data_IF_929211107247
#
_entry.id   IF_929211107247
#
_cell.length_a   1.000
_cell.length_b   1.000
_cell.length_c   1.000
_cell.angle_alpha   90.00
_cell.angle_beta   90.00
_cell.angle_gamma   90.00
#
_symmetry.space_group_name_H-M   'P 1'
#
loop_
_entity.id
_entity.type
_entity.pdbx_description
1 polymer ?
#
# COMPACT_ATOMS: atom_id res chain seq x y z
N UNK A 1 32.32 -5.08 11.22
CA UNK A 1 32.03 -5.06 9.89
C UNK A 1 30.04 -4.64 9.97
N UNK A 2 29.55 -3.68 10.33
CA UNK A 2 27.96 -3.66 10.84
C UNK A 2 27.54 -2.76 9.32
N UNK A 3 26.73 -3.50 8.34
CA UNK A 3 26.12 -3.50 7.30
C UNK A 3 24.60 -4.25 7.46
N UNK A 4 23.85 -4.02 8.33
CA UNK A 4 22.91 -4.80 8.59
C UNK A 4 21.49 -4.74 7.49
N UNK A 5 21.60 -5.66 6.44
CA UNK A 5 20.40 -6.18 5.79
C UNK A 5 19.09 -5.87 6.60
N UNK A 6 18.51 -4.78 6.78
CA UNK A 6 17.17 -4.44 7.93
C UNK A 6 16.50 -5.55 7.27
N UNK A 7 16.06 -6.56 7.50
CA UNK A 7 14.60 -7.61 7.00
C UNK A 7 13.55 -6.83 6.36
N UNK A 8 12.94 -7.70 5.07
CA UNK A 8 12.15 -7.04 4.62
C UNK A 8 10.76 -6.43 5.54
N UNK A 9 9.96 -5.58 5.46
CA UNK A 9 8.94 -5.54 6.00
C UNK A 9 8.04 -6.60 6.08
N UNK A 10 7.34 -7.16 7.34
CA UNK A 10 6.32 -7.84 6.80
C UNK A 10 5.04 -7.55 8.29
N UNK A 11 4.01 -7.01 7.59
CA UNK A 11 2.64 -6.10 7.87
C UNK A 11 1.77 -7.46 8.58
N UNK A 12 1.71 -7.69 10.14
CA UNK A 12 0.44 -8.32 10.71
C UNK A 12 -1.00 -7.70 10.45
N UNK A 13 -1.67 -8.40 9.54
CA UNK A 13 -3.13 -7.58 9.31
C UNK A 13 -3.77 -6.99 10.32
N UNK A 14 -3.89 -7.44 11.74
CA UNK A 14 -4.32 -7.51 12.91
C UNK A 14 -4.04 -6.16 13.35
N UNK A 15 -3.01 -5.39 12.74
CA UNK A 15 -2.41 -3.95 13.42
C UNK A 15 -2.88 -2.95 11.51
N UNK A 16 -3.44 -3.44 11.06
CA UNK A 16 -4.04 -2.89 10.20
C UNK A 16 -5.20 -1.47 10.45
N UNK A 17 -5.57 -1.56 11.17
CA UNK A 17 -6.52 -0.37 11.96
C UNK A 17 -5.08 1.07 12.04
N UNK A 18 -4.57 0.43 12.76
CA UNK A 18 -3.14 1.52 13.59
C UNK A 18 -2.12 2.18 12.08
N UNK A 19 -1.80 1.08 11.30
CA UNK A 19 -1.14 1.33 10.20
C UNK A 19 -2.13 1.90 9.08
N UNK A 20 -3.06 2.31 9.28
CA UNK A 20 -3.78 2.97 8.10
C UNK A 20 -3.91 4.51 8.83
N UNK A 21 -4.33 4.22 9.89
CA UNK A 21 -4.22 5.87 10.82
C UNK A 21 -3.12 6.25 10.32
N UNK A 22 -2.05 5.62 10.78
CA UNK A 22 -0.09 6.23 10.47
C UNK A 22 -0.07 6.79 9.17
N UNK A 23 -0.86 5.78 8.00
CA UNK A 23 -0.56 6.26 7.00
C UNK A 23 -1.16 7.45 6.46
N UNK A 24 -2.60 7.69 6.95
CA UNK A 24 -2.93 9.10 6.43
C UNK A 24 -2.32 9.90 7.17
N UNK A 25 -1.71 9.93 8.36
CA UNK A 25 -1.69 11.10 8.57
C UNK A 25 -0.04 11.33 7.79
N UNK A 26 0.78 10.01 7.39
CA UNK A 26 2.27 10.23 7.08
C UNK A 26 1.85 10.54 5.56
N UNK A 27 1.10 10.78 4.68
CA UNK A 27 0.58 10.75 3.86
C UNK A 27 -0.32 11.76 2.89
N UNK A 28 -0.64 12.50 3.61
CA UNK A 28 -1.86 13.73 4.30
C UNK A 28 -3.12 13.44 3.59
N UNK A 29 -3.91 12.14 3.59
CA UNK A 29 -4.71 11.01 3.08
C UNK A 29 -6.01 12.37 3.17
N UNK A 30 -6.61 12.52 2.53
CA UNK A 30 -8.02 13.06 2.89
C UNK A 30 -9.25 12.37 2.04
N UNK A 31 -9.96 11.79 2.55
CA UNK A 31 -11.08 10.85 1.66
C UNK A 31 -12.79 11.89 2.24
N UNK A 32 -13.50 11.77 1.24
CA UNK A 32 -14.63 12.68 1.34
C UNK A 32 -15.67 12.15 1.86
N UNK A 33 -15.89 11.02 2.66
CA UNK A 33 -16.68 10.71 3.22
C UNK A 33 -16.00 9.45 3.96
N UNK A 34 -17.55 8.58 5.09
CA UNK A 34 -16.88 7.12 5.97
C UNK A 34 -16.77 6.64 5.05
N UNK A 35 -17.59 6.00 3.64
CA UNK A 35 -17.94 5.39 2.77
C UNK A 35 -16.16 5.10 1.84
N UNK A 36 -15.95 6.07 1.59
CA UNK A 36 -15.21 6.52 0.89
C UNK A 36 -13.61 5.94 1.56
N UNK A 37 -13.48 6.58 2.79
CA UNK A 37 -12.67 5.78 4.03
C UNK A 37 -12.66 4.33 3.73
N UNK A 38 -13.60 3.57 3.55
CA UNK A 38 -13.61 2.43 4.10
C UNK A 38 -13.57 1.54 3.10
N UNK A 39 -13.77 2.01 1.56
CA UNK A 39 -13.28 1.72 0.35
C UNK A 39 -11.41 1.58 0.48
N UNK A 40 -11.42 2.57 0.81
CA UNK A 40 -9.82 3.00 0.57
C UNK A 40 -9.01 2.37 1.61
N UNK A 41 -9.46 1.92 2.71
CA UNK A 41 -9.21 1.00 4.21
C UNK A 41 -9.48 -0.84 3.59
N UNK A 42 -9.80 -1.29 2.70
CA UNK A 42 -10.54 -2.44 2.17
C UNK A 42 -8.87 -2.54 0.93
N UNK A 43 -8.62 -1.48 0.39
CA UNK A 43 -7.63 -1.58 -0.39
C UNK A 43 -6.57 -1.43 0.27
N UNK A 44 -6.02 -0.43 1.48
CA UNK A 44 -4.62 -0.71 2.07
C UNK A 44 -4.90 -2.19 2.48
N UNK A 45 -5.37 -3.12 3.53
CA UNK A 45 -5.39 -4.27 4.16
C UNK A 45 -4.99 -5.07 2.60
N UNK A 46 -5.20 -5.05 1.38
CA UNK A 46 -4.99 -6.04 0.49
C UNK A 46 -3.71 -6.23 0.09
N UNK A 47 -2.84 -4.61 -0.23
CA UNK A 47 -1.94 -3.85 -0.35
C UNK A 47 -0.97 -4.32 0.83
N UNK A 48 -1.12 -4.39 1.59
CA UNK A 48 -0.57 -4.88 2.87
C UNK A 48 -0.02 -6.34 2.70
N UNK A 49 -1.42 -7.79 2.60
CA UNK A 49 -0.86 -8.92 1.51
C UNK A 49 -0.03 -9.10 0.58
N UNK A 50 -0.23 -8.62 -0.06
CA UNK A 50 0.62 -8.48 -1.57
C UNK A 50 2.11 -7.74 -1.19
N UNK A 51 2.23 -6.98 -0.34
CA UNK A 51 3.56 -6.52 0.37
C UNK A 51 4.36 -7.65 0.59
N UNK A 52 3.74 -8.39 1.59
CA UNK A 52 3.95 -9.74 2.57
C UNK A 52 4.46 -10.50 1.89
N UNK A 53 3.48 -10.84 0.94
CA UNK A 53 4.29 -12.02 -0.25
C UNK A 53 4.62 -11.87 -0.87
N UNK A 54 5.17 -10.44 -2.05
CA UNK A 54 5.80 -9.78 -2.33
C UNK A 54 7.41 -10.21 -1.95
N UNK A 55 7.70 -9.47 -0.25
CA UNK A 55 9.08 -9.42 0.37
C UNK A 55 9.43 -10.74 0.69
N UNK A 56 8.26 -11.64 0.39
CA UNK A 56 8.54 -13.25 0.65
C UNK A 56 9.20 -13.83 -0.65
N UNK A 57 8.50 -13.58 -1.44
CA UNK A 57 8.76 -14.54 -3.42
C UNK A 57 10.28 -13.57 -3.52
N UNK A 58 10.35 -12.50 -3.27
CA UNK A 58 11.56 -11.63 -4.26
C UNK A 58 12.07 -11.36 -3.52
N UNK A 59 13.51 -12.13 -4.09
CA UNK A 59 14.74 -11.73 -2.80
C UNK A 59 15.82 -10.38 -3.63
N UNK A 60 15.72 -10.09 -4.85
CA UNK A 60 16.44 -8.82 -4.95
C UNK A 60 15.62 -7.64 -5.14
N UNK A 61 13.88 -7.47 -4.98
CA UNK A 61 13.34 -6.10 -4.30
C UNK A 61 12.48 -6.28 -3.17
N UNK A 62 12.44 -4.94 -2.30
CA UNK A 62 11.84 -4.74 -1.15
C UNK A 62 10.71 -4.02 -1.13
N UNK A 63 9.51 -4.48 -1.04
CA UNK A 63 8.38 -3.40 -0.90
C UNK A 63 8.00 -3.03 0.29
N UNK A 64 7.37 -1.63 0.41
CA UNK A 64 6.75 -1.59 1.43
C UNK A 64 5.75 -0.57 1.52
N UNK A 65 5.22 0.09 2.64
CA UNK A 65 3.75 0.99 2.52
C UNK A 65 4.34 2.56 2.16
N UNK A 66 3.77 2.87 0.66
CA UNK A 66 3.79 3.99 0.36
C UNK A 66 2.77 4.78 0.01
N UNK A 67 3.12 5.97 -1.05
CA UNK A 67 1.36 7.20 -1.04
C UNK A 67 0.50 6.38 -2.09
N UNK A 68 0.69 4.89 -2.48
CA UNK A 68 -0.04 4.24 -3.09
C UNK A 68 -0.95 3.33 -2.49
N UNK A 69 -0.26 2.84 -0.77
CA UNK A 69 -0.87 1.29 -0.52
C UNK A 69 -2.09 1.36 -0.81
N UNK A 70 -2.95 2.60 -0.56
CA UNK A 70 -4.38 2.59 -0.35
C UNK A 70 -5.16 2.60 -2.16
N UNK A 71 -4.70 3.12 -2.77
CA UNK A 71 -5.03 2.82 -4.25
C UNK A 71 -6.40 1.57 -4.64
N UNK A 72 -7.24 1.92 -5.52
CA UNK A 72 -8.53 1.13 -5.65
C UNK A 72 -7.84 0.77 -7.18
N UNK A 73 -8.12 -0.45 -7.46
CA UNK A 73 -8.11 -1.03 -8.50
C UNK A 73 -8.73 0.43 -9.48
N UNK A 74 -9.90 0.96 -9.73
CA UNK A 74 -10.17 2.42 -10.29
C UNK A 74 -9.18 3.43 -10.26
N UNK A 75 -8.55 3.49 -9.16
CA UNK A 75 -7.66 4.76 -9.11
C UNK A 75 -6.62 4.49 -10.35
N UNK A 76 -5.96 3.03 -9.79
CA UNK A 76 -5.31 2.68 -10.92
C UNK A 76 -5.06 2.71 -12.62
N UNK A 77 -6.34 2.90 -12.83
CA UNK A 77 -6.68 2.98 -14.54
C UNK A 77 -6.31 4.32 -14.73
N UNK A 78 -6.81 5.13 -14.03
CA UNK A 78 -6.24 6.73 -14.60
C UNK A 78 -4.83 7.17 -14.44
N UNK A 79 -4.05 6.62 -13.87
CA UNK A 79 -2.03 6.49 -13.33
C UNK A 79 -1.21 5.90 -15.27
N UNK A 80 -1.79 5.17 -15.79
CA UNK A 80 -1.30 4.73 -17.45
C UNK A 80 -1.32 6.31 -18.51
N UNK A 81 -0.62 6.44 -18.78
CA UNK A 81 -0.25 7.75 -19.29
C UNK A 81 -0.25 7.39 -21.10
N UNK A 82 -0.67 6.01 -21.12
CA UNK A 82 -0.92 5.13 -22.33
C UNK A 82 -1.97 5.45 -23.23
N UNK A 83 -2.24 6.69 -24.11
CA UNK A 83 -2.95 6.05 -24.84
C UNK A 83 -3.09 5.25 -25.86
N UNK A 84 -4.56 4.86 -25.77
CA UNK A 84 -4.69 3.50 -26.45
C UNK A 84 -4.92 4.70 -27.57
N UNK A 85 -4.42 4.05 -28.73
CA UNK A 85 -5.17 4.45 -29.94
C UNK A 85 -6.36 4.63 -30.28
N UNK A 86 -7.09 5.10 -30.94
CA UNK A 86 -8.46 4.66 -31.35
C UNK A 86 -8.04 4.33 -32.79
#
# INVERSE_FOLDING_TARGET
>A
MASGAAAKPHYNLEDAPALFEKFIKDHDKVYTDDEDRAVHYEAFKRRLEQINKANAQNASATYDINKFADYTAQDSKHLTGVLRPS
#
